data_IF_211737144713
#
_entry.id   IF_211737144713
#
_cell.length_a   1.000
_cell.length_b   1.000
_cell.length_c   1.000
_cell.angle_alpha   90.00
_cell.angle_beta   90.00
_cell.angle_gamma   90.00
#
_symmetry.space_group_name_H-M   'P 1'
#
loop_
_entity.id
_entity.type
_entity.pdbx_description
1 polymer ?
#
# COMPACT_ATOMS: atom_id res chain seq x y z
N UNK A 1 7.21 -10.28 19.82
CA UNK A 1 6.44 -11.29 18.42
C UNK A 1 6.54 -10.30 17.54
N UNK A 2 7.75 -10.18 16.09
CA UNK A 2 7.39 -9.54 15.03
C UNK A 2 6.01 -9.48 14.02
N UNK A 3 5.53 -8.26 14.06
CA UNK A 3 4.46 -8.73 12.94
C UNK A 3 5.34 -8.93 11.59
N UNK A 4 5.19 -9.72 10.84
CA UNK A 4 5.16 -10.19 9.28
C UNK A 4 4.93 -8.89 8.66
N UNK A 5 3.79 -8.44 8.20
CA UNK A 5 3.44 -7.37 7.94
C UNK A 5 4.50 -6.30 8.03
N UNK A 6 5.36 -5.67 9.05
CA UNK A 6 6.07 -4.92 9.73
C UNK A 6 7.20 -5.00 8.74
N UNK A 7 7.74 -6.59 8.56
CA UNK A 7 8.77 -6.90 7.65
C UNK A 7 9.07 -6.68 6.45
N UNK A 8 7.51 -6.92 6.08
CA UNK A 8 7.59 -6.77 4.82
C UNK A 8 7.46 -5.54 4.13
N UNK A 9 7.45 -4.63 4.76
CA UNK A 9 6.77 -3.09 4.41
C UNK A 9 7.95 -2.23 5.10
N UNK A 10 9.26 -2.52 5.80
CA UNK A 10 10.03 -2.15 6.25
C UNK A 10 10.93 -1.08 5.43
N UNK A 11 10.73 -1.04 4.33
CA UNK A 11 11.70 -0.21 3.28
C UNK A 11 10.45 1.06 3.49
N UNK A 12 9.20 1.12 3.91
CA UNK A 12 8.47 2.11 3.75
C UNK A 12 8.51 2.53 4.71
N UNK A 13 9.29 2.82 5.74
CA UNK A 13 9.24 3.26 7.25
C UNK A 13 9.40 4.99 7.15
N UNK A 14 8.16 5.26 7.87
CA UNK A 14 8.50 7.11 7.62
C UNK A 14 8.13 7.34 6.13
N UNK A 15 7.49 6.61 5.59
CA UNK A 15 7.19 7.39 4.48
C UNK A 15 6.07 8.11 4.48
N UNK A 16 5.70 9.13 3.71
CA UNK A 16 4.14 9.94 3.31
C UNK A 16 3.62 9.39 2.38
N UNK A 17 2.57 8.81 3.00
CA UNK A 17 1.32 8.23 1.98
C UNK A 17 0.03 9.10 2.05
N UNK A 18 -0.50 8.94 0.74
CA UNK A 18 -1.97 9.89 1.05
C UNK A 18 -2.99 8.56 0.33
N UNK A 19 -4.17 8.41 0.72
CA UNK A 19 -4.79 8.04 -0.38
C UNK A 19 -5.72 8.41 -1.52
N UNK A 20 -5.49 7.16 -2.85
CA UNK A 20 -5.70 6.90 -4.08
C UNK A 20 -6.23 5.93 -4.41
N UNK A 21 -6.98 6.71 -5.57
CA UNK A 21 -7.42 5.58 -6.68
C UNK A 21 -5.87 5.15 -7.20
N UNK A 22 -6.29 3.43 -7.13
CA UNK A 22 -5.15 2.94 -7.64
C UNK A 22 -4.91 3.08 -9.25
N UNK A 23 -4.05 3.52 -9.86
CA UNK A 23 -3.36 3.47 -10.95
C UNK A 23 -2.20 3.16 -11.53
N UNK A 24 -2.83 2.21 -12.20
CA UNK A 24 -1.14 1.62 -12.56
C UNK A 24 0.04 2.87 -13.14
N UNK A 25 1.18 1.91 -12.85
CA UNK A 25 2.76 2.50 -12.71
C UNK A 25 2.80 2.80 -14.36
N UNK A 26 2.78 1.96 -15.39
CA UNK A 26 2.96 1.88 -16.57
C UNK A 26 1.89 1.15 -17.49
N UNK A 27 1.94 1.17 -18.43
CA UNK A 27 1.00 -0.02 -19.49
C UNK A 27 1.51 -1.37 -19.08
N UNK A 28 2.63 -1.51 -19.05
CA UNK A 28 3.57 -3.14 -18.34
C UNK A 28 2.88 -3.03 -17.27
N UNK A 29 2.67 -2.51 -16.28
CA UNK A 29 2.83 -2.80 -15.04
C UNK A 29 1.13 -2.54 -14.19
N UNK A 30 0.33 -3.00 -14.72
CA UNK A 30 -1.00 -3.23 -14.21
C UNK A 30 -1.47 -3.28 -13.23
N UNK A 31 -1.12 -3.64 -12.50
CA UNK A 31 -1.26 -4.17 -11.15
C UNK A 31 0.08 -3.88 -9.84
N UNK A 32 -0.43 -3.73 -8.46
CA UNK A 32 0.31 -3.53 -7.71
C UNK A 32 0.03 -4.45 -6.16
N UNK A 33 0.87 -4.60 -5.40
CA UNK A 33 0.39 -5.36 -4.29
C UNK A 33 0.51 -4.55 -2.92
N UNK A 34 0.25 -4.89 -1.74
CA UNK A 34 0.02 -4.03 -1.00
C UNK A 34 1.80 -4.45 -0.01
N UNK A 35 2.71 -3.64 0.49
CA UNK A 35 3.91 -3.40 0.75
C UNK A 35 3.65 -4.54 1.80
N UNK A 36 2.66 -4.86 2.92
CA UNK A 36 2.74 -5.47 3.94
C UNK A 36 2.39 -6.50 3.57
N UNK A 37 0.68 -6.99 3.31
CA UNK A 37 0.37 -7.68 3.46
C UNK A 37 -0.55 -8.78 1.91
N UNK A 38 0.38 -7.95 0.83
CA UNK A 38 0.41 -8.84 -0.48
C UNK A 38 -1.21 -8.81 -0.95
N UNK A 39 -1.90 -7.69 -0.62
CA UNK A 39 -3.26 -7.45 -1.06
C UNK A 39 -2.91 -7.53 -2.53
N UNK A 40 -4.07 -7.29 -3.64
CA UNK A 40 -3.55 -6.82 -5.06
C UNK A 40 -4.30 -5.76 -5.24
N UNK A 41 -3.46 -4.91 -5.87
CA UNK A 41 -4.38 -3.88 -5.91
C UNK A 41 -4.34 -3.84 -7.87
N UNK A 42 -5.67 -3.62 -8.19
CA UNK A 42 -6.04 -2.90 -10.18
C UNK A 42 -6.71 -1.92 -9.94
N UNK A 43 -7.09 -1.19 -11.35
CA UNK A 43 -7.74 -0.49 -11.56
C UNK A 43 -9.22 -0.43 -11.71
N UNK A 44 -9.27 -1.90 -11.68
CA UNK A 44 -11.10 -2.89 -11.82
C UNK A 44 -11.03 -3.38 -10.41
N UNK A 45 -11.62 -2.93 -9.45
CA UNK A 45 -12.16 -3.85 -8.14
C UNK A 45 -12.54 -4.71 -8.33
N UNK A 46 -12.38 -5.90 -7.44
CA UNK A 46 -12.75 -7.44 -7.67
C UNK A 46 -12.71 -8.05 -6.34
N UNK A 47 -13.18 -9.27 -6.22
CA UNK A 47 -13.20 -10.01 -5.01
C UNK A 47 -11.44 -10.06 -5.00
N UNK A 48 -11.50 -9.42 -3.11
CA UNK A 48 -10.03 -9.47 -2.54
C UNK A 48 -8.77 -8.59 -3.33
N UNK A 49 -9.41 -7.41 -4.39
CA UNK A 49 -8.83 -6.67 -5.51
C UNK A 49 -9.01 -5.52 -4.61
N UNK A 50 -8.04 -4.52 -4.36
CA UNK A 50 -8.45 -3.43 -3.93
C UNK A 50 -7.81 -1.76 -5.45
N UNK A 51 -9.10 -1.47 -5.25
CA UNK A 51 -9.18 -0.09 -6.26
C UNK A 51 -8.85 0.89 -5.92
N UNK A 52 -8.57 1.33 -4.23
CA UNK A 52 -7.78 2.37 -3.35
C UNK A 52 -6.93 1.48 -2.25
N UNK A 53 -6.02 2.95 -2.17
CA UNK A 53 -5.13 2.56 -0.89
C UNK A 53 -4.63 3.40 -0.62
N UNK A 54 -3.64 3.35 -0.04
CA UNK A 54 -2.43 4.19 0.31
C UNK A 54 -1.35 4.39 -0.10
N UNK A 55 -0.56 5.35 -1.05
CA UNK A 55 0.35 5.62 -2.28
C UNK A 55 1.39 6.60 -1.93
N UNK A 56 2.54 6.08 -1.85
CA UNK A 56 4.11 7.01 -2.21
C UNK A 56 3.20 8.24 -2.97
N UNK A 57 4.13 9.04 -2.98
CA UNK A 57 3.70 10.65 -3.94
C UNK A 57 3.80 9.64 -5.51
N UNK A 58 4.87 9.08 -5.77
CA UNK A 58 5.29 8.52 -7.20
C UNK A 58 4.71 7.63 -8.03
N UNK A 59 3.39 6.91 -6.72
CA UNK A 59 2.37 5.65 -7.12
C UNK A 59 3.50 4.17 -7.44
N UNK A 60 4.55 4.66 -6.70
CA UNK A 60 5.30 3.11 -6.70
C UNK A 60 4.74 1.88 -5.65
N UNK A 61 5.12 2.56 -4.75
CA UNK A 61 4.69 1.80 -3.12
C UNK A 61 3.04 2.32 -2.72
N UNK A 62 2.27 1.27 -2.73
CA UNK A 62 0.80 0.61 -2.40
C UNK A 62 0.79 0.09 -0.85
N UNK A 63 -0.17 0.44 -0.13
CA UNK A 63 -0.54 -0.04 1.30
C UNK A 63 -2.29 0.09 1.53
N UNK A 64 -2.56 -0.88 1.69
CA UNK A 64 -4.28 -1.53 1.26
C UNK A 64 -4.70 -0.41 2.77
N UNK A 65 -5.79 -0.42 2.90
CA UNK A 65 -6.86 0.18 4.15
C UNK A 65 -6.33 -0.68 5.64
N UNK A 66 -6.76 -1.61 5.47
CA UNK A 66 -6.33 -2.66 6.74
C UNK A 66 -5.13 -2.53 7.25
N UNK A 67 -3.79 -2.56 6.30
CA UNK A 67 -2.39 -2.23 7.02
C UNK A 67 -2.07 -1.11 7.69
N UNK A 68 -2.32 0.04 6.53
CA UNK A 68 -2.36 1.44 6.88
C UNK A 68 -3.06 1.92 8.71
N UNK A 69 -4.30 1.40 9.25
CA UNK A 69 -5.11 1.31 9.79
C UNK A 69 -4.18 0.80 11.22
N UNK A 70 -3.84 -0.78 11.05
CA UNK A 70 -2.98 -1.38 11.55
C UNK A 70 -1.71 -1.18 12.33
N UNK A 71 -1.07 -0.40 11.05
CA UNK A 71 0.22 -0.43 11.43
C UNK A 71 1.31 1.19 11.24
N UNK A 72 0.08 1.92 10.77
CA UNK A 72 0.84 3.56 10.49
C UNK A 72 1.92 3.59 11.90
N UNK A 73 1.27 3.82 13.00
CA UNK A 73 1.73 4.26 13.94
C UNK A 73 3.22 3.56 14.28
N UNK A 74 3.00 1.98 14.24
CA UNK A 74 4.40 1.98 14.13
C UNK A 74 5.31 1.55 13.31
N UNK A 75 4.99 2.30 12.03
CA UNK A 75 5.55 2.50 10.71
C UNK A 75 5.95 3.56 10.82
N UNK A 76 5.57 4.47 11.42
CA UNK A 76 5.52 6.10 11.13
C UNK A 76 5.00 6.38 9.97
N UNK A 77 4.48 5.65 9.50
CA UNK A 77 3.71 6.22 7.98
C UNK A 77 2.87 7.92 8.54
N UNK A 78 3.13 8.51 7.56
CA UNK A 78 2.32 10.35 7.54
C UNK A 78 1.45 10.10 6.49
N UNK A 79 0.38 11.18 6.44
CA UNK A 79 -0.99 10.92 5.92
C UNK A 79 -0.53 12.34 4.99
N UNK A 80 -0.62 12.41 3.70
CA UNK A 80 -0.52 13.71 3.36
C UNK A 80 -1.92 13.86 2.86
#
# INVERSE_FOLDING_TARGET
MTDWRIENAKHTFGATLQLKKYTRYSESWDHDHCEACWAKFMESAGPQIAAEGYATEDNYRWICADCFVALKDAMEWKLR
#
